data_IF_299664274038
#
_entry.id   IF_299664274038
#
_cell.length_a   1.000
_cell.length_b   1.000
_cell.length_c   1.000
_cell.angle_alpha   90.00
_cell.angle_beta   90.00
_cell.angle_gamma   90.00
#
_symmetry.space_group_name_H-M   'P 1'
#
loop_
_entity.id
_entity.type
_entity.pdbx_description
1 polymer ?
#
# COMPACT_ATOMS: atom_id res chain seq x y z
N UNK A 1 -6.86 11.57 33.25
CA UNK A 1 -6.18 11.20 32.06
C UNK A 1 -6.03 12.73 31.53
N UNK A 2 -5.06 13.01 30.55
CA UNK A 2 -4.80 13.66 29.52
C UNK A 2 -4.97 13.07 28.04
N UNK A 3 -6.04 13.90 27.71
CA UNK A 3 -6.27 13.37 26.31
C UNK A 3 -5.01 13.69 25.31
N UNK A 4 -4.16 12.71 24.69
CA UNK A 4 -2.84 13.31 24.09
C UNK A 4 -3.91 13.78 22.82
N UNK A 5 -4.31 14.89 22.35
CA UNK A 5 -4.65 15.28 20.54
C UNK A 5 -3.62 15.27 20.06
N UNK A 6 -3.80 13.96 18.81
CA UNK A 6 -2.93 13.96 18.08
C UNK A 6 -2.61 14.89 17.14
N UNK A 7 -1.63 15.17 16.59
CA UNK A 7 -1.73 16.30 15.04
C UNK A 7 -2.45 16.03 14.15
N UNK A 8 -2.70 16.77 13.28
CA UNK A 8 -3.56 16.03 11.54
C UNK A 8 -2.14 16.12 10.84
N UNK A 9 -0.96 16.36 11.08
CA UNK A 9 -0.10 15.33 10.54
C UNK A 9 0.28 13.35 10.55
N UNK A 10 0.05 13.47 12.20
CA UNK A 10 0.13 11.91 12.77
C UNK A 10 -1.16 11.16 12.35
N UNK A 11 -2.24 11.83 12.29
CA UNK A 11 -3.30 11.38 11.72
C UNK A 11 -3.43 10.99 10.50
N UNK A 12 -2.58 12.12 9.44
CA UNK A 12 -2.86 11.58 7.67
C UNK A 12 -1.62 10.32 7.74
N UNK A 13 -0.83 10.18 8.51
CA UNK A 13 0.69 9.63 8.37
C UNK A 13 0.24 7.78 9.27
N UNK A 14 -0.45 7.96 10.18
CA UNK A 14 -1.44 6.78 10.40
C UNK A 14 -2.43 6.32 9.38
N UNK A 15 -3.33 7.00 8.60
CA UNK A 15 -4.52 6.79 7.69
C UNK A 15 -3.31 6.05 6.17
N UNK A 16 -2.37 6.81 6.08
CA UNK A 16 -1.74 6.18 5.27
C UNK A 16 -1.03 4.85 5.09
N UNK A 17 -0.31 4.42 6.49
CA UNK A 17 0.35 3.70 6.94
C UNK A 17 -0.63 2.35 7.15
N UNK A 18 -1.79 2.83 7.42
CA UNK A 18 -2.60 1.61 8.29
C UNK A 18 -2.98 1.11 7.13
N UNK A 19 -3.48 2.30 5.43
CA UNK A 19 -4.25 1.53 4.27
C UNK A 19 -3.09 1.00 3.38
N UNK A 20 -1.22 1.12 3.78
CA UNK A 20 -0.72 0.18 2.90
C UNK A 20 -0.89 -1.02 3.57
N UNK A 21 -0.84 -1.11 4.51
CA UNK A 21 -0.94 -2.21 5.43
C UNK A 21 -2.01 -3.37 5.17
N UNK A 22 -3.05 -2.45 4.73
CA UNK A 22 -3.92 -2.64 4.06
C UNK A 22 -4.13 -3.55 2.74
N UNK A 23 -3.48 -2.75 2.20
CA UNK A 23 -2.92 -3.59 0.88
C UNK A 23 -2.25 -4.68 0.94
N UNK A 24 -1.26 -4.39 1.47
CA UNK A 24 -0.31 -5.96 1.58
C UNK A 24 -1.42 -6.95 2.37
N UNK A 25 -2.29 -7.07 2.88
CA UNK A 25 -2.95 -7.86 3.52
C UNK A 25 -4.05 -8.47 2.42
N UNK A 26 -4.37 -7.22 1.24
CA UNK A 26 -4.93 -7.79 0.05
C UNK A 26 -4.16 -8.75 -0.21
N UNK A 27 -3.03 -8.21 -1.24
CA UNK A 27 -2.23 -9.22 -1.74
C UNK A 27 -1.86 -10.50 -1.11
N UNK A 28 -1.63 -10.82 0.14
CA UNK A 28 -1.87 -12.16 1.10
C UNK A 28 -2.68 -12.92 0.61
N UNK A 29 -4.12 -12.51 0.95
CA UNK A 29 -5.30 -13.13 1.35
C UNK A 29 -5.51 -13.79 -0.09
N UNK A 30 -5.08 -12.91 -1.31
CA UNK A 30 -5.49 -13.36 -3.07
C UNK A 30 -4.90 -14.62 -3.24
N UNK A 31 -3.54 -15.04 -2.78
CA UNK A 31 -2.84 -15.87 -3.08
C UNK A 31 -3.21 -17.05 -2.67
N UNK A 32 -4.55 -17.68 -1.95
CA UNK A 32 -5.01 -18.50 -1.47
C UNK A 32 -5.79 -19.19 -2.81
N UNK A 33 -6.26 -17.68 -3.61
CA UNK A 33 -6.82 -18.39 -4.97
C UNK A 33 -6.18 -17.82 -6.40
N UNK A 34 -5.26 -17.46 -6.23
CA UNK A 34 -4.67 -16.88 -6.96
C UNK A 34 -3.66 -18.29 -8.10
N UNK A 35 -3.77 -18.01 -9.77
CA UNK A 35 -3.13 -18.71 -10.65
C UNK A 35 -1.50 -18.75 -10.24
N UNK A 36 -0.97 -17.30 -9.52
CA UNK A 36 0.14 -17.07 -9.21
C UNK A 36 0.47 -16.89 -7.87
N UNK A 37 0.49 -17.75 -6.90
CA UNK A 37 0.81 -17.33 -5.63
C UNK A 37 1.60 -16.67 -5.42
N UNK A 38 3.44 -17.25 -6.18
CA UNK A 38 3.92 -16.66 -5.86
C UNK A 38 4.56 -15.01 -5.67
N UNK A 39 3.87 -14.35 -7.06
CA UNK A 39 3.83 -12.86 -7.49
C UNK A 39 3.42 -12.57 -6.64
N UNK A 40 1.98 -13.01 -6.09
CA UNK A 40 1.19 -11.88 -5.01
C UNK A 40 2.05 -12.15 -3.92
N UNK A 41 2.41 -13.31 -3.49
CA UNK A 41 3.38 -13.18 -2.10
C UNK A 41 4.36 -12.54 -2.14
N UNK A 42 4.97 -12.36 -3.41
CA UNK A 42 6.42 -11.40 -3.46
C UNK A 42 5.60 -9.70 -3.32
N UNK A 43 4.77 -9.90 -4.10
CA UNK A 43 3.82 -8.42 -4.11
C UNK A 43 3.25 -7.96 -2.89
N UNK A 44 2.92 -8.98 -1.51
CA UNK A 44 1.99 -8.62 -0.22
C UNK A 44 3.50 -8.39 0.37
N UNK A 45 4.76 -9.46 0.54
CA UNK A 45 5.48 -8.74 1.42
C UNK A 45 6.24 -7.97 1.01
N UNK A 46 6.62 -7.26 -0.50
CA UNK A 46 6.91 -6.26 -0.44
C UNK A 46 6.33 -4.91 -0.24
N UNK A 47 4.80 -5.13 0.05
CA UNK A 47 3.85 -3.99 0.33
C UNK A 47 4.35 -4.24 1.64
N UNK A 48 4.04 -5.17 2.79
CA UNK A 48 4.36 -5.20 4.31
C UNK A 48 5.67 -4.67 4.81
N UNK A 49 6.91 -5.04 4.10
CA UNK A 49 7.78 -4.17 4.22
C UNK A 49 7.79 -2.74 4.24
N UNK A 50 7.29 -2.29 3.11
CA UNK A 50 7.20 -0.85 2.39
C UNK A 50 6.26 -0.42 3.60
N UNK A 51 5.37 -0.72 4.01
CA UNK A 51 4.00 0.06 4.77
C UNK A 51 5.06 -0.24 6.29
N UNK A 52 6.18 -1.02 6.55
CA UNK A 52 6.95 -1.24 8.58
C UNK A 52 7.67 -0.22 8.07
N UNK A 53 8.13 0.66 6.70
CA UNK A 53 9.04 1.37 6.80
C UNK A 53 8.99 2.63 6.74
N UNK A 54 7.77 3.05 6.55
CA UNK A 54 6.52 4.46 6.53
C UNK A 54 7.16 5.06 7.61
N UNK A 55 6.89 6.85 7.87
CA UNK A 55 6.93 7.58 8.90
C UNK A 55 6.11 7.81 9.82
N UNK A 56 5.36 6.47 9.44
CA UNK A 56 3.72 6.95 10.38
C UNK A 56 3.96 6.05 12.18
N UNK A 57 3.17 6.38 12.73
CA UNK A 57 3.14 5.84 14.26
C UNK A 57 3.11 4.26 14.62
N UNK A 58 2.79 3.60 13.39
CA UNK A 58 2.72 2.37 13.35
C UNK A 58 4.10 1.70 12.58
N UNK A 59 5.23 2.36 12.61
CA UNK A 59 6.50 2.25 12.05
C UNK A 59 7.10 1.11 12.99
N UNK A 60 7.75 0.05 11.71
CA UNK A 60 8.43 -1.05 12.71
C UNK A 60 10.19 -0.44 12.31
N UNK A 61 10.13 0.36 11.28
CA UNK A 61 11.80 0.48 11.49
C UNK A 61 11.60 1.77 10.60
N UNK A 62 11.97 3.21 10.54
CA UNK A 62 12.11 4.19 10.46
C UNK A 62 13.47 4.62 9.20
N UNK A 63 13.88 3.50 8.85
CA UNK A 63 15.21 3.56 8.11
C UNK A 63 14.86 3.80 6.40
N UNK A 64 13.67 4.07 5.86
CA UNK A 64 13.53 3.96 4.48
C UNK A 64 13.85 5.87 3.97
N UNK A 65 14.39 6.18 3.14
CA UNK A 65 13.58 7.40 2.49
C UNK A 65 12.50 7.75 2.27
N UNK A 66 11.76 8.84 2.07
CA UNK A 66 10.67 8.81 1.73
C UNK A 66 10.51 8.73 -0.04
N UNK A 67 11.75 8.67 -0.78
CA UNK A 67 11.74 8.68 -2.51
C UNK A 67 11.83 6.77 -2.56
N UNK A 68 12.07 6.29 -2.20
CA UNK A 68 12.17 5.13 -2.15
C UNK A 68 10.66 4.36 -1.95
N UNK A 69 10.49 4.43 -0.56
CA UNK A 69 9.03 3.96 -0.39
C UNK A 69 7.47 5.10 -1.66
N UNK A 70 7.52 5.38 -1.61
CA UNK A 70 7.09 6.09 -3.36
C UNK A 70 7.42 5.19 -4.42
N UNK A 71 8.85 4.78 -4.47
CA UNK A 71 8.77 4.32 -5.92
C UNK A 71 8.06 2.98 -5.69
N UNK A 72 8.72 2.14 -3.99
CA UNK A 72 7.87 1.15 -3.98
C UNK A 72 6.44 0.84 -4.38
N UNK A 73 5.88 2.09 -3.91
CA UNK A 73 3.91 2.26 -3.70
C UNK A 73 3.93 1.79 -5.40
N UNK A 74 4.37 2.92 -6.35
CA UNK A 74 4.08 2.87 -7.52
C UNK A 74 4.52 1.36 -8.20
N UNK A 75 5.85 1.14 -7.85
CA UNK A 75 5.79 -0.48 -8.27
C UNK A 75 4.71 -1.51 -8.12
N UNK A 76 4.40 -1.33 -7.03
CA UNK A 76 3.02 -2.15 -6.28
C UNK A 76 1.68 -1.88 -7.21
N UNK A 77 1.61 -0.41 -7.44
CA UNK A 77 0.63 -0.16 -8.33
C UNK A 77 0.83 -0.78 -9.87
N UNK A 78 1.50 -0.73 -10.48
CA UNK A 78 2.22 -1.69 -11.74
C UNK A 78 1.69 -3.04 -11.56
N UNK A 79 2.18 -3.32 -10.78
CA UNK A 79 2.78 -4.94 -10.14
C UNK A 79 1.32 -5.38 -10.15
N UNK A 80 0.00 -4.64 -9.27
CA UNK A 80 -1.14 -5.21 -9.26
C UNK A 80 -1.95 -4.91 -10.73
N UNK A 81 -1.67 -3.81 -12.18
CA UNK A 81 -1.88 -3.86 -13.13
C UNK A 81 -1.69 -4.81 -14.05
N UNK A 82 -0.37 -4.86 -13.88
CA UNK A 82 0.37 -6.24 -15.08
C UNK A 82 -0.68 -7.45 -14.36
N UNK A 83 -0.06 -8.04 -13.15
CA UNK A 83 -1.27 -9.41 -12.15
C UNK A 83 -2.01 -9.14 -12.36
N UNK A 84 -3.31 -8.44 -13.08
CA UNK A 84 -4.69 -8.07 -13.46
C UNK A 84 -4.83 -8.62 -15.02
N UNK A 85 -4.04 -8.09 -15.41
CA UNK A 85 -4.20 -8.74 -16.82
C UNK A 85 -3.79 -9.52 -17.41
N UNK A 86 -3.40 -10.73 -16.44
CA UNK A 86 -2.77 -11.47 -17.62
C UNK A 86 -4.14 -12.71 -17.22
N UNK A 87 -3.95 -12.78 -18.29
CA UNK A 87 -5.13 -13.85 -19.10
C UNK A 87 -5.76 -15.18 -18.34
N UNK A 88 -4.90 -15.27 -17.29
CA UNK A 88 -5.42 -16.45 -16.99
C UNK A 88 -5.73 -16.59 -15.49
N UNK A 89 -5.99 -15.71 -15.07
CA UNK A 89 -6.38 -14.97 -13.81
C UNK A 89 -7.96 -15.29 -14.09
N UNK A 90 -9.03 -15.41 -12.53
CA UNK A 90 -10.17 -15.71 -12.57
C UNK A 90 -10.57 -14.15 -12.61
N UNK A 91 -12.02 -13.92 -13.20
CA UNK A 91 -12.33 -12.43 -13.23
C UNK A 91 -12.55 -12.15 -11.74
N UNK A 92 -12.74 -12.35 -10.81
CA UNK A 92 -13.12 -12.29 -9.46
C UNK A 92 -11.60 -11.29 -8.82
N UNK A 93 -10.52 -12.24 -8.73
CA UNK A 93 -8.94 -11.91 -9.35
C UNK A 93 -8.94 -10.75 -9.56
N UNK A 94 -8.58 -10.77 -10.92
CA UNK A 94 -8.70 -9.65 -11.87
C UNK A 94 -9.45 -8.24 -11.47
N UNK A 95 -10.45 -8.49 -10.71
CA UNK A 95 -10.92 -7.18 -10.20
C UNK A 95 -10.51 -6.63 -9.24
N UNK A 96 -9.69 -7.89 -8.00
CA UNK A 96 -9.12 -7.74 -7.00
C UNK A 96 -8.01 -6.93 -6.98
N UNK A 97 -7.14 -7.30 -7.96
CA UNK A 97 -5.95 -6.61 -8.50
C UNK A 97 -5.89 -5.08 -9.04
N UNK A 98 -7.21 -4.86 -9.38
CA UNK A 98 -7.02 -3.75 -10.17
C UNK A 98 -7.59 -2.84 -8.71
N UNK A 99 -8.67 -2.95 -8.00
CA UNK A 99 -8.78 -2.64 -6.97
C UNK A 99 -8.29 -2.27 -6.00
N UNK A 100 -6.69 -2.93 -5.62
CA UNK A 100 -6.19 -2.54 -4.88
C UNK A 100 -4.74 -1.91 -5.50
N UNK A 101 -4.39 -2.00 -6.75
CA UNK A 101 -3.85 -1.08 -7.42
C UNK A 101 -4.91 0.58 -7.45
N UNK A 102 -5.91 0.39 -7.51
CA UNK A 102 -6.64 2.06 -7.44
C UNK A 102 -6.75 2.29 -5.98
N UNK A 103 -6.95 1.70 -4.53
CA UNK A 103 -6.47 1.65 -4.02
C UNK A 103 -5.52 2.73 -3.29
N UNK A 104 -4.05 1.60 -3.54
CA UNK A 104 -3.09 1.78 -3.19
C UNK A 104 -2.40 3.37 -4.40
N UNK A 105 -3.06 3.41 -5.60
CA UNK A 105 -2.68 5.11 -6.51
C UNK A 105 -3.54 6.26 -5.68
N UNK A 106 -4.69 5.67 -5.26
CA UNK A 106 -5.48 7.18 -4.51
C UNK A 106 -4.38 7.37 -3.31
N UNK A 107 -3.88 5.90 -2.35
CA UNK A 107 -3.59 6.42 -1.63
C UNK A 107 -1.90 7.42 -1.65
N UNK A 108 -1.51 6.69 -2.98
CA UNK A 108 -0.33 7.66 -3.13
C UNK A 108 -1.04 9.27 -3.80
N UNK A 109 -1.72 9.49 -3.81
CA UNK A 109 -2.52 10.65 -4.67
C UNK A 109 -2.64 11.60 -3.33
N UNK A 110 -3.32 11.15 -2.75
CA UNK A 110 -4.29 11.83 -1.41
C UNK A 110 -2.57 11.94 -0.33
N UNK A 111 -1.44 11.30 -0.59
CA UNK A 111 0.23 11.46 0.36
C UNK A 111 0.35 12.99 -0.73
N UNK A 112 0.25 13.10 -1.55
CA UNK A 112 1.16 14.26 -2.38
C UNK A 112 0.19 15.40 -2.28
N UNK A 113 -1.23 15.64 -2.62
CA UNK A 113 -2.10 16.68 -2.55
C UNK A 113 -1.65 16.99 -0.81
N UNK A 114 -1.95 16.20 -0.01
CA UNK A 114 -1.87 16.73 1.24
C UNK A 114 -0.34 17.40 1.84
N UNK A 115 1.02 16.96 1.03
CA UNK A 115 1.81 17.17 0.77
C UNK A 115 1.82 18.81 0.65
N UNK A 116 1.45 19.06 -0.76
CA UNK A 116 1.55 20.44 -1.33
C UNK A 116 0.61 21.48 -0.54
N UNK A 117 -0.70 20.99 -0.30
CA UNK A 117 -1.30 21.86 0.64
C UNK A 117 -0.84 22.19 1.80
N UNK A 118 0.45 22.08 2.14
CA UNK A 118 1.15 22.59 3.16
C UNK A 118 2.11 23.60 2.84
N UNK A 119 2.15 24.69 1.76
CA UNK A 119 2.74 26.10 1.42
C UNK A 119 1.54 27.06 1.88
#
# INVERSE_FOLDING_TARGET
>A
MKQHKSSRGQRLGLFHQVSDYAVALGFLVLITRATYPLLLALLGLVALLNAATTQGPVAAYRLVPHKIHSAIDMALVLGAVVAGCIGSQSTANRFSLFALALIQGFIIYLTRVTKHARL
#
